data_IF_283980416182
#
_entry.id   IF_283980416182
#
_cell.length_a   1.000
_cell.length_b   1.000
_cell.length_c   1.000
_cell.angle_alpha   90.00
_cell.angle_beta   90.00
_cell.angle_gamma   90.00
#
_symmetry.space_group_name_H-M   'P 1'
#
loop_
_entity.id
_entity.type
_entity.pdbx_description
1 polymer ?
#
# COMPACT_ATOMS: atom_id res chain seq x y z
N UNK A 1 9.53 -22.84 0.23
CA UNK A 1 9.24 -23.41 1.16
C UNK A 1 10.12 -24.38 2.90
N UNK A 2 11.36 -24.48 1.91
CA UNK A 2 12.13 -25.27 2.51
C UNK A 2 12.71 -24.49 4.06
N UNK A 3 12.18 -23.72 3.88
CA UNK A 3 13.03 -22.39 5.16
C UNK A 3 11.56 -21.64 6.11
N UNK A 4 10.26 -22.05 5.73
CA UNK A 4 9.56 -21.18 6.12
C UNK A 4 9.16 -19.86 6.36
N UNK A 5 10.05 -19.56 5.47
CA UNK A 5 10.35 -18.10 5.54
C UNK A 5 9.29 -17.40 4.09
N UNK A 6 8.82 -16.28 4.32
CA UNK A 6 8.18 -15.45 3.34
C UNK A 6 9.13 -14.15 2.97
N UNK A 7 8.41 -13.61 1.72
CA UNK A 7 9.64 -12.50 0.93
C UNK A 7 8.34 -11.97 0.91
N UNK A 8 8.70 -10.29 0.49
CA UNK A 8 7.56 -9.39 0.61
C UNK A 8 8.61 -8.36 -0.96
N UNK A 9 7.78 -8.22 -1.99
CA UNK A 9 8.67 -6.78 -2.49
C UNK A 9 7.38 -5.43 -2.85
N UNK A 10 8.02 -4.91 -2.99
CA UNK A 10 7.26 -3.88 -3.09
C UNK A 10 8.25 -2.59 -3.99
N UNK A 11 7.09 -2.20 -4.83
CA UNK A 11 7.78 -1.29 -6.19
C UNK A 11 6.52 -0.31 -6.36
N UNK A 12 7.16 1.49 -7.12
CA UNK A 12 6.40 2.15 -7.48
C UNK A 12 5.36 1.99 -8.29
N UNK A 13 5.91 1.47 -9.73
CA UNK A 13 5.56 1.11 -10.78
C UNK A 13 5.48 -0.77 -10.69
N UNK A 14 4.21 -1.16 -11.49
CA UNK A 14 4.36 -2.16 -12.19
C UNK A 14 5.16 -2.93 -12.74
N UNK A 15 5.63 -1.65 -13.84
CA UNK A 15 6.53 -1.81 -14.91
C UNK A 15 8.20 -1.89 -14.21
N UNK A 16 8.39 -1.62 -13.28
CA UNK A 16 9.92 -1.98 -12.02
C UNK A 16 9.86 -4.21 -12.31
N UNK A 17 8.78 -4.15 -12.02
CA UNK A 17 9.02 -5.51 -12.30
C UNK A 17 9.76 -6.51 -13.64
N UNK A 18 9.52 -5.97 -14.45
CA UNK A 18 9.98 -6.10 -15.91
C UNK A 18 10.71 -5.74 -16.65
N UNK A 19 11.72 -4.77 -15.43
CA UNK A 19 13.21 -4.17 -15.51
C UNK A 19 14.25 -5.17 -15.15
N UNK A 20 13.79 -6.39 -14.69
CA UNK A 20 14.67 -7.71 -14.71
C UNK A 20 14.23 -8.51 -14.74
N UNK A 21 14.96 -10.16 -15.12
CA UNK A 21 14.45 -11.13 -15.14
C UNK A 21 14.29 -12.05 -13.53
N UNK A 22 14.78 -11.08 -12.69
CA UNK A 22 15.13 -11.86 -11.43
C UNK A 22 13.90 -10.76 -10.74
N UNK A 23 13.51 -9.68 -11.05
CA UNK A 23 12.03 -9.17 -10.84
C UNK A 23 10.49 -9.84 -11.45
N UNK A 24 10.59 -10.20 -12.08
CA UNK A 24 10.43 -11.03 -13.26
C UNK A 24 9.46 -12.16 -12.56
N UNK A 25 10.70 -12.89 -12.19
CA UNK A 25 10.38 -14.34 -11.46
C UNK A 25 9.79 -13.97 -9.79
N UNK A 26 10.71 -13.04 -9.30
CA UNK A 26 10.26 -12.52 -7.93
C UNK A 26 8.53 -12.60 -8.63
N UNK A 27 8.10 -11.56 -9.22
CA UNK A 27 6.17 -11.43 -9.73
C UNK A 27 5.82 -13.27 -9.91
N UNK A 28 6.32 -13.63 -10.61
CA UNK A 28 5.82 -14.55 -11.29
C UNK A 28 5.77 -15.86 -10.58
N UNK A 29 6.31 -16.02 -9.39
CA UNK A 29 6.19 -17.00 -8.49
C UNK A 29 5.79 -15.88 -6.78
N UNK A 30 5.06 -14.92 -7.20
CA UNK A 30 3.93 -14.60 -5.79
C UNK A 30 3.04 -14.84 -5.83
N UNK A 31 2.44 -15.90 -4.81
CA UNK A 31 0.83 -16.28 -4.28
C UNK A 31 -0.26 -14.67 -4.71
N UNK A 32 0.19 -13.63 -3.84
CA UNK A 32 -0.41 -12.78 -3.67
C UNK A 32 0.36 -11.27 -4.59
N UNK A 33 -0.76 -10.59 -4.64
CA UNK A 33 -0.32 -9.49 -5.77
C UNK A 33 -0.84 -8.80 -5.33
N UNK A 34 -0.84 -7.37 -4.87
CA UNK A 34 -1.53 -5.79 -4.45
C UNK A 34 -1.12 -4.78 -5.07
N UNK A 35 -2.00 -4.17 -5.98
CA UNK A 35 -2.21 -3.41 -7.08
C UNK A 35 -2.73 -2.21 -6.55
N UNK A 36 -1.80 -0.90 -6.12
CA UNK A 36 -2.59 0.49 -6.02
C UNK A 36 -3.13 0.86 -7.30
N UNK A 37 -3.34 2.00 -7.58
CA UNK A 37 -3.83 2.96 -8.62
C UNK A 37 -2.55 2.57 -9.31
N UNK A 38 -2.83 2.15 -10.63
CA UNK A 38 -1.62 2.23 -11.86
C UNK A 38 -2.08 3.12 -12.93
N UNK A 39 -0.82 3.88 -13.74
CA UNK A 39 -0.97 4.51 -15.20
C UNK A 39 -1.40 3.21 -16.41
N UNK A 40 -2.73 3.68 -17.15
CA UNK A 40 -3.04 3.25 -17.86
C UNK A 40 -1.90 2.11 -18.75
N UNK A 41 -0.83 2.47 -18.88
CA UNK A 41 0.22 2.31 -19.41
C UNK A 41 0.76 0.90 -18.88
N UNK A 42 0.51 1.09 -17.69
CA UNK A 42 1.37 -0.25 -16.67
C UNK A 42 0.17 -1.11 -16.59
N UNK A 43 -1.10 -0.67 -16.64
CA UNK A 43 -2.28 -1.62 -16.79
C UNK A 43 -2.02 -2.55 -17.70
N UNK A 44 -2.00 -2.01 -19.29
CA UNK A 44 -1.85 -2.74 -20.44
C UNK A 44 -0.76 -3.59 -20.48
N UNK A 45 0.29 -3.32 -19.91
CA UNK A 45 1.83 -4.26 -19.53
C UNK A 45 1.51 -5.35 -18.88
N UNK A 46 0.61 -5.18 -18.12
CA UNK A 46 0.27 -6.43 -16.67
C UNK A 46 -0.70 -7.25 -17.72
N UNK A 47 -1.42 -6.80 -18.13
CA UNK A 47 -2.37 -7.60 -19.59
C UNK A 47 -1.65 -8.23 -20.42
N UNK A 48 -0.80 -7.63 -20.99
CA UNK A 48 0.30 -8.48 -22.22
C UNK A 48 1.13 -9.11 -21.71
N UNK A 49 1.70 -9.57 -20.54
CA UNK A 49 2.69 -10.01 -19.72
C UNK A 49 2.28 -11.56 -19.14
N UNK A 50 0.33 -11.32 -19.36
CA UNK A 50 -0.14 -12.56 -18.86
C UNK A 50 0.03 -12.72 -17.61
N UNK A 51 0.13 -11.86 -16.50
CA UNK A 51 0.67 -11.95 -15.06
C UNK A 51 -0.87 -12.17 -14.12
N UNK A 52 -1.63 -11.30 -15.03
CA UNK A 52 -3.13 -11.06 -15.12
C UNK A 52 -3.95 -11.18 -15.91
N UNK A 53 -4.95 -11.99 -15.91
CA UNK A 53 -5.84 -11.90 -17.19
C UNK A 53 -6.64 -10.59 -16.94
N UNK A 54 -6.69 -10.07 -18.14
CA UNK A 54 -6.90 -8.97 -18.12
C UNK A 54 -8.62 -8.60 -19.23
N UNK A 55 -9.51 -8.57 -18.89
CA UNK A 55 -10.51 -8.21 -19.65
C UNK A 55 -10.79 -6.10 -19.60
N UNK A 56 -12.04 -5.96 -20.53
CA UNK A 56 -12.01 -4.56 -19.97
C UNK A 56 -13.14 -4.07 -18.92
N UNK A 57 -13.23 -5.07 -18.05
CA UNK A 57 -14.06 -5.05 -16.89
C UNK A 57 -12.89 -4.58 -15.77
N UNK A 58 -11.72 -5.65 -15.86
CA UNK A 58 -10.76 -5.73 -15.09
C UNK A 58 -9.98 -4.35 -15.41
N UNK A 59 -9.51 -3.89 -16.52
CA UNK A 59 -9.20 -3.03 -16.51
C UNK A 59 -9.71 -1.36 -16.11
N UNK A 60 -10.94 -1.54 -15.98
CA UNK A 60 -11.72 -0.15 -15.52
C UNK A 60 -11.53 -0.73 -14.33
N UNK A 61 -11.41 -1.71 -13.78
CA UNK A 61 -11.59 -1.47 -11.85
C UNK A 61 -10.51 -1.53 -11.58
N UNK A 62 -9.20 -1.42 -12.11
CA UNK A 62 -8.20 -1.04 -12.10
C UNK A 62 -7.69 0.32 -12.27
N UNK A 63 -8.47 1.17 -12.96
CA UNK A 63 -8.38 2.30 -13.60
C UNK A 63 -9.30 3.54 -12.54
N UNK A 64 -10.27 2.49 -11.56
CA UNK A 64 -10.83 3.09 -10.88
C UNK A 64 -10.44 3.19 -9.43
N UNK A 65 -9.42 2.15 -9.13
CA UNK A 65 -9.07 2.16 -7.89
C UNK A 65 -8.44 3.79 -7.42
N UNK A 66 -8.50 4.28 -6.18
CA UNK A 66 -8.29 5.40 -6.01
C UNK A 66 -7.94 5.51 -4.67
N UNK A 67 -7.18 7.07 -3.77
CA UNK A 67 -6.87 6.98 -2.68
C UNK A 67 -7.34 8.63 -2.25
N UNK A 68 -8.13 8.42 -0.89
CA UNK A 68 -8.98 9.70 -0.70
C UNK A 68 -7.67 9.99 0.59
N UNK A 69 -6.74 10.70 1.02
CA UNK A 69 -5.88 11.07 1.56
C UNK A 69 -6.48 11.25 2.41
N UNK A 70 -6.01 10.12 3.80
CA UNK A 70 -7.06 10.42 5.42
C UNK A 70 -7.97 9.84 5.89
N UNK A 71 -8.80 9.32 4.46
CA UNK A 71 -10.04 8.53 4.39
C UNK A 71 -9.64 7.33 4.32
N UNK A 72 -9.20 7.18 3.06
CA UNK A 72 -9.15 5.47 2.44
C UNK A 72 -8.10 5.30 1.38
N UNK A 73 -7.29 4.21 1.29
CA UNK A 73 -6.73 3.47 0.38
C UNK A 73 -7.51 2.35 -0.37
N UNK A 74 -7.52 2.16 -1.73
CA UNK A 74 -7.70 1.05 -2.43
C UNK A 74 -6.91 0.65 -3.03
N UNK A 75 -6.88 -1.06 -2.77
CA UNK A 75 -5.77 -1.99 -3.79
C UNK A 75 -6.68 -3.31 -3.98
N UNK A 76 -6.44 -3.78 -5.37
CA UNK A 76 -6.41 -4.97 -6.18
C UNK A 76 -6.05 -5.48 -5.54
N UNK A 77 -6.28 -7.22 -4.93
CA UNK A 77 -5.93 -7.79 -4.90
C UNK A 77 -6.06 -9.30 -5.68
N UNK A 78 -5.15 -9.92 -5.92
CA UNK A 78 -4.91 -11.43 -6.52
C UNK A 78 -4.45 -12.08 -5.60
N UNK A 79 -4.96 -13.24 -5.36
CA UNK A 79 -4.47 -14.47 -4.66
C UNK A 79 -5.35 -15.87 -5.25
N UNK A 80 -4.25 -16.61 -4.72
CA UNK A 80 -4.75 -18.23 -4.79
C UNK A 80 -6.17 -18.17 -4.55
N UNK A 81 -7.12 -17.82 -3.23
CA UNK A 81 -8.60 -17.58 -3.26
C UNK A 81 -9.64 -16.70 -4.05
N UNK A 82 -8.57 -15.98 -4.40
CA UNK A 82 -9.52 -15.00 -5.47
C UNK A 82 -9.15 -13.47 -6.03
N UNK A 83 -9.76 -12.96 -6.36
CA UNK A 83 -9.16 -11.27 -6.31
C UNK A 83 -10.20 -10.44 -6.09
N UNK A 84 -9.98 -9.24 -5.81
CA UNK A 84 -11.07 -8.49 -5.58
C UNK A 84 -10.71 -6.70 -5.73
N UNK A 85 -11.34 -5.94 -5.15
CA UNK A 85 -10.80 -4.45 -4.25
C UNK A 85 -10.67 -4.82 -2.80
N UNK A 86 -10.15 -4.32 -2.42
CA UNK A 86 -9.98 -3.95 -0.90
C UNK A 86 -9.39 -2.72 -0.36
N UNK A 87 -10.57 -2.00 0.36
CA UNK A 87 -9.74 -0.33 0.73
C UNK A 87 -9.96 -0.48 2.28
N UNK A 88 -8.60 -0.23 2.89
CA UNK A 88 -7.89 0.15 3.30
C UNK A 88 -8.46 1.56 4.36
N UNK A 89 -8.95 1.39 5.64
CA UNK A 89 -9.09 2.60 6.41
C UNK A 89 -8.04 2.26 7.63
N UNK A 90 -7.34 3.40 7.60
CA UNK A 90 -6.97 3.69 8.93
C UNK A 90 -7.45 4.34 10.01
N UNK A 91 -7.53 3.71 11.19
CA UNK A 91 -7.41 4.50 12.37
C UNK A 91 -6.33 5.68 12.47
N UNK A 92 -7.15 6.88 13.26
CA UNK A 92 -6.15 7.78 13.69
C UNK A 92 -4.91 7.82 14.41
N UNK A 93 -4.36 6.80 15.11
CA UNK A 93 -2.75 6.13 15.35
C UNK A 93 -2.27 5.34 14.42
N UNK A 94 -2.50 4.18 14.04
CA UNK A 94 -2.13 4.05 12.86
C UNK A 94 -1.55 4.96 11.12
N UNK A 95 -2.74 6.33 11.23
CA UNK A 95 -2.51 7.62 9.78
C UNK A 95 -1.45 8.17 10.56
N UNK A 96 -1.11 8.32 11.92
CA UNK A 96 0.00 9.57 12.27
C UNK A 96 1.23 8.48 11.94
N UNK A 97 1.35 6.98 13.20
CA UNK A 97 2.41 6.43 13.07
C UNK A 97 3.31 6.31 11.47
N UNK A 98 2.59 6.19 10.24
CA UNK A 98 3.06 5.91 8.86
C UNK A 98 2.60 7.23 8.05
N UNK A 99 2.59 8.17 8.34
CA UNK A 99 2.44 9.66 8.03
C UNK A 99 3.99 9.90 7.59
N UNK A 100 4.24 10.70 6.76
CA UNK A 100 5.65 10.84 6.05
C UNK A 100 5.32 12.44 5.78
N UNK A 101 4.23 13.30 6.04
CA UNK A 101 3.86 14.31 6.47
C UNK A 101 4.40 15.69 7.10
N UNK A 102 4.87 16.38 7.21
CA UNK A 102 5.87 17.29 7.95
C UNK A 102 4.98 17.84 9.48
N UNK A 103 3.64 18.07 8.91
CA UNK A 103 2.57 18.36 9.45
C UNK A 103 2.07 17.53 10.35
N UNK A 104 2.79 16.50 10.42
CA UNK A 104 2.20 15.34 11.42
C UNK A 104 3.61 14.92 12.07
N UNK A 105 4.69 15.07 11.75
CA UNK A 105 6.36 14.54 12.17
C UNK A 105 6.67 15.83 12.66
N UNK A 106 6.63 17.02 12.65
CA UNK A 106 7.11 18.10 13.41
C UNK A 106 7.06 18.36 14.87
N UNK A 107 5.32 17.71 14.95
CA UNK A 107 5.02 17.79 16.18
C UNK A 107 5.31 16.24 17.40
N UNK A 108 5.19 15.69 16.46
CA UNK A 108 5.90 14.24 16.89
C UNK A 108 7.14 13.90 17.11
N UNK A 109 8.01 14.98 16.96
CA UNK A 109 9.26 14.84 17.08
C UNK A 109 9.77 15.60 18.04
N UNK A 110 8.33 16.81 18.11
CA UNK A 110 8.93 17.57 19.59
C UNK A 110 8.14 16.83 21.08
N UNK A 111 7.35 16.00 20.96
CA UNK A 111 7.20 15.81 21.91
C UNK A 111 7.94 14.51 22.38
N UNK A 112 8.58 13.54 21.39
CA UNK A 112 9.68 12.84 21.76
C UNK A 112 10.73 13.66 22.08
N UNK A 113 11.36 14.95 21.69
CA UNK A 113 12.28 15.58 22.38
C UNK A 113 11.70 15.67 23.50
N UNK A 114 10.61 15.79 24.09
CA UNK A 114 10.99 16.16 25.07
C UNK A 114 10.47 15.03 26.27
N UNK A 115 10.76 13.68 25.70
CA UNK A 115 11.30 12.42 26.33
C UNK A 115 9.82 11.83 26.40
N UNK A 116 8.81 12.01 25.07
CA UNK A 116 7.90 10.54 25.21
C UNK A 116 8.28 9.38 24.22
N UNK A 117 7.64 8.77 24.59
CA UNK A 117 7.72 7.69 23.79
C UNK A 117 7.22 7.52 22.03
N UNK A 118 6.95 7.39 21.19
CA UNK A 118 6.32 7.22 20.01
C UNK A 118 4.76 7.01 19.74
N UNK A 119 4.43 6.14 20.72
CA UNK A 119 3.17 5.80 21.00
C UNK A 119 2.44 6.40 22.29
N UNK A 120 3.25 7.14 23.25
CA UNK A 120 3.05 8.53 23.98
C UNK A 120 2.67 9.88 23.43
N UNK A 121 3.81 10.02 22.36
CA UNK A 121 3.40 11.35 21.60
C UNK A 121 2.62 11.02 20.24
N UNK A 122 2.12 10.04 19.71
CA UNK A 122 0.93 9.85 18.95
C UNK A 122 -0.64 10.39 19.60
N UNK A 123 -0.52 9.41 20.85
CA UNK A 123 -1.76 9.52 21.64
C UNK A 123 -1.75 11.45 22.27
N UNK A 124 -1.19 11.79 22.82
CA UNK A 124 -0.71 13.27 22.83
C UNK A 124 -1.12 14.05 21.86
N UNK A 125 -0.45 13.75 20.65
CA UNK A 125 -1.08 14.55 19.49
C UNK A 125 -2.56 14.20 19.24
N UNK A 126 -3.41 13.16 19.72
CA UNK A 126 -4.23 13.07 18.66
C UNK A 126 -5.54 13.89 19.94
N UNK A 127 -4.83 13.04 21.37
CA UNK A 127 -5.59 14.16 22.48
C UNK A 127 -5.74 15.89 22.08
N UNK A 128 -4.59 16.19 21.27
CA UNK A 128 -4.55 17.81 20.93
C UNK A 128 -5.32 18.13 20.10
N UNK A 129 -6.04 17.22 18.78
CA UNK A 129 -6.59 16.94 17.54
C UNK A 129 -7.89 16.94 17.86
N UNK A 130 -8.14 16.49 18.86
CA UNK A 130 -9.56 16.36 19.68
C UNK A 130 -10.44 14.73 18.92
N UNK A 131 -9.22 13.95 18.76
CA UNK A 131 -9.87 12.62 19.20
C UNK A 131 -9.78 12.03 20.11
N UNK A 132 -11.23 11.27 20.55
CA UNK A 132 -11.04 10.28 21.51
C UNK A 132 -9.86 8.81 21.09
N UNK A 133 -9.07 8.53 22.61
CA UNK A 133 -8.02 7.57 22.22
C UNK A 133 -8.17 6.63 23.62
#
# INVERSE_FOLDING_TARGET
RKYGGALGTATQSADDFYGSAQMEAALNCSDWVFLLRQKAESIELLGRRGRITMDESKKRLLQSLRTEPGVFSECYVSSPVGEGVARNILDPFSHLLFSNKLEDNAPLDELRSAGLSIDDAITELLRRRGHSV
#
